data_IF_868979802478
#
_entry.id   IF_868979802478
#
_cell.length_a   1.000
_cell.length_b   1.000
_cell.length_c   1.000
_cell.angle_alpha   90.00
_cell.angle_beta   90.00
_cell.angle_gamma   90.00
#
_symmetry.space_group_name_H-M   'P 1'
#
loop_
_entity.id
_entity.type
_entity.pdbx_description
1 polymer ?
#
# COMPACT_ATOMS: atom_id res chain seq x y z
N UNK A 1 -27.33 -14.89 -28.59
CA UNK A 1 -26.76 -14.67 -27.14
C UNK A 1 -25.68 -14.43 -26.94
N UNK A 2 -25.57 -13.38 -26.31
CA UNK A 2 -24.71 -13.11 -25.65
C UNK A 2 -23.86 -14.02 -24.50
N UNK A 3 -22.89 -14.90 -24.47
CA UNK A 3 -22.50 -15.17 -22.83
C UNK A 3 -22.52 -14.27 -21.61
N UNK A 4 -23.13 -14.67 -21.22
CA UNK A 4 -24.09 -14.02 -19.95
C UNK A 4 -22.75 -15.27 -19.29
N UNK A 5 -21.85 -15.21 -19.11
CA UNK A 5 -21.03 -16.00 -18.34
C UNK A 5 -20.31 -15.50 -17.57
N UNK A 6 -20.72 -14.65 -16.27
CA UNK A 6 -19.78 -14.31 -14.79
C UNK A 6 -18.12 -13.96 -14.73
N UNK A 7 -17.68 -13.13 -16.08
CA UNK A 7 -16.35 -12.45 -15.88
C UNK A 7 -16.46 -11.62 -14.48
N UNK A 8 -15.95 -12.62 -13.32
CA UNK A 8 -15.57 -11.69 -12.30
C UNK A 8 -15.06 -10.34 -12.23
N UNK A 9 -15.49 -9.65 -11.86
CA UNK A 9 -15.02 -8.20 -11.98
C UNK A 9 -13.55 -7.97 -11.61
N UNK A 10 -13.12 -7.78 -12.90
CA UNK A 10 -11.40 -7.38 -12.86
C UNK A 10 -10.99 -6.76 -11.48
N UNK A 11 -11.44 -6.03 -10.74
CA UNK A 11 -11.29 -5.84 -9.30
C UNK A 11 -11.39 -7.09 -8.06
N UNK A 12 -12.04 -8.04 -8.55
CA UNK A 12 -12.37 -8.69 -7.50
C UNK A 12 -11.50 -9.73 -7.51
N UNK A 13 -11.48 -10.10 -8.95
CA UNK A 13 -9.90 -11.03 -9.42
C UNK A 13 -8.84 -11.12 -8.92
N UNK A 14 -8.68 -9.18 -9.14
CA UNK A 14 -7.07 -8.38 -8.93
C UNK A 14 -6.86 -8.70 -7.35
N UNK A 15 -8.16 -8.45 -6.32
CA UNK A 15 -8.27 -8.64 -4.70
C UNK A 15 -7.77 -9.89 -4.09
N UNK A 16 -8.72 -10.78 -5.10
CA UNK A 16 -8.38 -12.08 -4.46
C UNK A 16 -6.58 -12.77 -4.52
N UNK A 17 -6.13 -12.44 -6.17
CA UNK A 17 -4.80 -12.77 -6.50
C UNK A 17 -4.03 -11.92 -5.17
N UNK A 18 -4.28 -10.83 -4.73
CA UNK A 18 -3.13 -10.17 -3.56
C UNK A 18 -3.56 -10.60 -2.49
N UNK A 19 -4.98 -11.17 -1.92
CA UNK A 19 -4.84 -11.77 -0.87
C UNK A 19 -4.09 -12.89 -0.61
N UNK A 20 -4.32 -13.97 -1.98
CA UNK A 20 -3.28 -15.07 -2.09
C UNK A 20 -2.04 -14.90 -2.14
N UNK A 21 -1.60 -14.00 -3.01
CA UNK A 21 0.04 -13.54 -2.74
C UNK A 21 0.35 -13.58 -1.37
N UNK A 22 -0.25 -12.62 -1.06
CA UNK A 22 0.37 -12.02 0.88
C UNK A 22 -0.12 -12.99 1.89
N UNK A 23 -1.21 -14.10 1.56
CA UNK A 23 -1.37 -15.54 2.23
C UNK A 23 0.16 -15.97 2.00
N UNK A 24 0.55 -16.51 0.56
CA UNK A 24 1.27 -17.43 0.82
C UNK A 24 2.59 -16.76 1.62
N UNK A 25 3.10 -15.19 1.03
CA UNK A 25 4.41 -14.40 1.37
C UNK A 25 4.20 -14.72 3.05
N UNK A 26 3.23 -14.34 3.88
CA UNK A 26 2.78 -14.31 5.10
C UNK A 26 2.63 -15.40 6.12
N UNK A 27 1.75 -16.36 5.43
CA UNK A 27 1.91 -17.68 5.66
C UNK A 27 3.17 -18.81 5.66
N UNK A 28 4.17 -18.18 4.82
CA UNK A 28 5.43 -18.95 4.84
C UNK A 28 6.24 -19.64 5.76
N UNK A 29 5.95 -18.70 6.87
CA UNK A 29 6.97 -19.00 7.96
C UNK A 29 5.92 -19.47 9.17
N UNK A 30 5.93 -20.51 9.68
CA UNK A 30 5.00 -20.62 10.88
C UNK A 30 5.89 -20.07 12.25
N UNK A 31 6.71 -19.92 12.06
CA UNK A 31 7.93 -19.55 12.87
C UNK A 31 8.35 -20.27 14.06
N UNK A 32 7.95 -21.79 13.93
CA UNK A 32 8.05 -22.92 14.83
C UNK A 32 9.45 -23.44 14.23
N UNK A 33 9.97 -23.68 14.93
CA UNK A 33 11.63 -24.46 15.27
C UNK A 33 11.32 -26.25 14.14
N UNK A 34 10.13 -27.01 14.12
CA UNK A 34 10.06 -27.99 13.74
C UNK A 34 8.48 -27.38 12.75
N UNK A 35 8.82 -27.28 11.45
CA UNK A 35 7.94 -27.59 10.62
C UNK A 35 6.96 -28.79 10.33
N UNK A 36 5.83 -28.97 10.65
CA UNK A 36 4.83 -29.92 10.65
C UNK A 36 3.37 -29.52 9.70
N UNK A 37 3.21 -30.21 9.24
CA UNK A 37 2.46 -29.93 7.61
C UNK A 37 1.15 -29.46 8.23
N UNK A 38 0.45 -30.02 9.62
CA UNK A 38 -0.77 -30.03 10.56
C UNK A 38 -0.84 -28.18 11.11
N UNK A 39 0.99 -27.86 11.78
CA UNK A 39 0.49 -26.15 12.03
C UNK A 39 0.84 -25.60 10.90
N UNK A 40 1.76 -25.88 10.08
CA UNK A 40 1.64 -24.78 8.62
C UNK A 40 0.43 -24.92 8.38
N UNK A 41 -0.34 -25.62 8.13
CA UNK A 41 -1.57 -25.20 7.66
C UNK A 41 -2.60 -24.38 8.01
N UNK A 42 -2.75 -24.91 9.31
CA UNK A 42 -3.47 -24.00 10.57
C UNK A 42 -2.72 -22.88 10.37
N UNK A 43 -1.97 -22.32 10.43
CA UNK A 43 -0.87 -21.03 10.06
C UNK A 43 -1.52 -20.31 8.86
N UNK A 44 -1.44 -21.12 7.71
CA UNK A 44 -1.91 -20.63 6.60
C UNK A 44 -3.53 -20.01 6.92
N UNK A 45 -4.23 -20.94 7.09
CA UNK A 45 -5.84 -20.38 7.30
C UNK A 45 -6.18 -19.41 7.92
N UNK A 46 -5.36 -18.94 9.19
CA UNK A 46 -5.44 -17.96 10.34
C UNK A 46 -4.63 -16.72 9.76
N UNK A 47 -3.62 -17.07 8.73
CA UNK A 47 -2.83 -15.64 7.87
C UNK A 47 -3.63 -15.29 6.94
N UNK A 48 -4.39 -16.28 6.03
CA UNK A 48 -5.60 -16.32 4.88
C UNK A 48 -6.44 -15.31 5.33
N UNK A 49 -7.17 -15.36 6.76
CA UNK A 49 -7.97 -14.15 6.95
C UNK A 49 -7.85 -13.02 7.81
N UNK A 50 -6.47 -13.16 8.29
CA UNK A 50 -6.15 -11.59 8.60
C UNK A 50 -5.43 -11.08 7.24
N UNK A 51 -5.08 -11.72 6.39
CA UNK A 51 -4.44 -10.82 4.92
C UNK A 51 -5.84 -10.18 4.45
N UNK A 52 -6.79 -11.01 4.64
CA UNK A 52 -8.50 -10.53 3.77
C UNK A 52 -8.99 -9.53 4.55
N UNK A 53 -8.94 -9.66 5.92
CA UNK A 53 -9.48 -8.37 6.65
C UNK A 53 -8.73 -7.51 6.26
N UNK A 54 -7.25 -7.14 6.43
CA UNK A 54 -6.24 -6.04 6.40
C UNK A 54 -6.26 -5.87 4.46
N UNK A 55 -6.52 -6.35 3.93
CA UNK A 55 -6.95 -5.72 2.58
C UNK A 55 -7.94 -4.82 1.96
N UNK A 56 -9.16 -5.76 2.80
CA UNK A 56 -10.27 -5.02 2.72
C UNK A 56 -10.47 -3.67 3.51
N UNK A 57 -9.73 -3.34 4.55
CA UNK A 57 -9.89 -2.37 5.10
C UNK A 57 -9.05 -0.99 4.04
N UNK A 58 -7.53 -1.69 3.75
CA UNK A 58 -7.13 -1.17 2.80
C UNK A 58 -8.34 -0.64 1.29
N UNK A 59 -9.08 -1.61 0.92
CA UNK A 59 -9.86 -1.25 -0.29
C UNK A 59 -11.30 -0.35 0.47
N UNK A 60 -11.42 -0.45 1.52
CA UNK A 60 -12.41 0.52 1.92
C UNK A 60 -12.15 1.57 1.92
N UNK A 61 -10.87 1.95 2.79
CA UNK A 61 -10.33 3.60 2.70
C UNK A 61 -10.24 4.05 1.06
N UNK A 62 -9.69 3.09 0.73
CA UNK A 62 -10.02 4.15 -0.99
C UNK A 62 -11.09 4.32 -1.63
N UNK A 63 -12.09 3.28 -1.40
CA UNK A 63 -13.44 3.22 -1.85
C UNK A 63 -14.39 4.64 -1.37
N UNK A 64 -14.17 4.71 0.19
CA UNK A 64 -14.32 5.70 0.74
C UNK A 64 -13.94 7.40 0.70
N UNK A 65 -12.42 7.14 0.47
CA UNK A 65 -12.02 8.48 -0.07
C UNK A 65 -12.27 8.95 -1.52
N UNK A 66 -12.12 7.93 -2.32
CA UNK A 66 -13.14 8.23 -3.74
C UNK A 66 -13.95 8.69 -3.90
N UNK A 67 -15.12 7.85 -3.20
CA UNK A 67 -16.32 8.51 -3.30
C UNK A 67 -16.70 9.77 -2.73
N UNK A 68 -15.73 9.97 -1.48
CA UNK A 68 -15.92 11.71 -1.37
C UNK A 68 -15.64 12.78 -1.98
N UNK A 69 -14.51 12.67 -2.77
CA UNK A 69 -14.23 13.38 -3.81
C UNK A 69 -15.36 13.06 -5.35
N UNK A 70 -16.08 12.56 -5.27
CA UNK A 70 -17.13 12.02 -6.61
C UNK A 70 -16.66 11.01 -7.68
N UNK A 71 -15.25 10.29 -7.18
CA UNK A 71 -14.77 9.49 -8.02
C UNK A 71 -15.09 8.37 -7.20
N UNK A 72 -14.40 7.32 -8.80
CA UNK A 72 -14.78 5.87 -8.11
C UNK A 72 -13.00 5.13 -7.97
N UNK A 73 -13.05 4.60 -6.97
CA UNK A 73 -11.23 3.63 -7.03
C UNK A 73 -11.41 2.59 -7.35
N UNK A 74 -11.19 1.99 -8.23
CA UNK A 74 -10.49 0.34 -8.43
C UNK A 74 -9.61 0.08 -8.11
N UNK A 75 -9.61 -0.90 -6.80
CA UNK A 75 -8.32 -2.07 -6.53
C UNK A 75 -7.90 -2.67 -7.83
N UNK A 76 -6.45 -2.38 -8.06
CA UNK A 76 -5.99 -3.29 -8.51
C UNK A 76 -4.32 -3.98 -8.39
N UNK A 77 -4.23 -5.12 -8.93
CA UNK A 77 -3.07 -5.88 -8.56
C UNK A 77 -2.10 -4.92 -9.30
N UNK A 78 -0.88 -4.73 -8.25
CA UNK A 78 0.48 -3.85 -9.08
C UNK A 78 0.98 -4.23 -10.23
N UNK A 79 1.14 -3.83 -11.18
CA UNK A 79 1.68 -4.34 -12.69
C UNK A 79 2.47 -2.66 -12.93
N UNK A 80 3.88 -3.22 -14.03
CA UNK A 80 4.52 -2.33 -14.03
C UNK A 80 4.02 -2.08 -16.16
N UNK A 81 2.92 -1.81 -15.76
CA UNK A 81 3.02 -1.43 -17.21
C UNK A 81 3.61 -0.21 -17.95
N UNK A 82 3.17 1.02 -17.14
CA UNK A 82 3.70 2.07 -17.15
C UNK A 82 5.50 2.47 -17.66
N UNK A 83 6.07 1.20 -17.30
CA UNK A 83 7.74 1.53 -17.37
C UNK A 83 8.44 0.72 -18.61
N UNK A 84 7.38 -0.36 -19.03
CA UNK A 84 7.39 -0.25 -20.47
C UNK A 84 7.23 0.31 -21.72
N UNK A 85 5.71 0.88 -21.33
CA UNK A 85 6.27 2.46 -22.45
C UNK A 85 7.34 3.21 -22.60
N UNK A 86 7.67 4.11 -20.82
CA UNK A 86 8.66 5.01 -21.01
C UNK A 86 10.18 4.52 -21.42
N UNK A 87 10.35 3.48 -21.33
CA UNK A 87 11.35 2.43 -21.34
C UNK A 87 11.19 1.52 -22.81
N UNK A 88 11.24 2.25 -24.48
CA UNK A 88 11.27 1.88 -25.46
C UNK A 88 12.66 0.36 -25.80
N UNK A 89 11.73 -0.83 -24.97
CA UNK A 89 12.96 -2.14 -24.76
C UNK A 89 12.20 -2.76 -25.51
N UNK A 90 11.83 -2.45 -27.17
CA UNK A 90 12.11 -3.02 -27.70
C UNK A 90 12.87 -4.83 -28.29
N UNK A 91 14.21 -4.32 -27.38
CA UNK A 91 15.07 -5.53 -27.39
C UNK A 91 14.48 -6.99 -26.76
N UNK A 92 13.42 -5.95 -25.35
CA UNK A 92 13.61 -7.40 -24.34
C UNK A 92 11.73 -7.11 -23.82
N UNK A 93 10.97 -7.30 -24.81
CA UNK A 93 9.29 -7.67 -24.65
C UNK A 93 9.58 -9.30 -24.07
N UNK A 94 9.76 -9.57 -22.59
CA UNK A 94 9.68 -10.14 -21.64
C UNK A 94 8.32 -9.63 -20.58
N UNK A 95 7.62 -10.56 -21.07
CA UNK A 95 6.28 -10.22 -20.53
C UNK A 95 6.29 -10.57 -19.02
N UNK A 96 7.16 -11.11 -18.11
CA UNK A 96 7.40 -11.39 -17.07
C UNK A 96 7.77 -9.63 -16.35
N UNK A 97 8.18 -8.93 -16.37
CA UNK A 97 8.65 -7.14 -16.31
C UNK A 97 7.04 -6.90 -15.54
N UNK A 98 5.83 -7.09 -16.39
CA UNK A 98 4.79 -6.84 -15.67
C UNK A 98 4.25 -7.42 -14.37
N UNK A 99 4.49 -8.57 -13.98
CA UNK A 99 4.96 -8.94 -12.69
C UNK A 99 5.70 -9.23 -11.69
N UNK A 100 6.86 -8.08 -12.01
CA UNK A 100 8.31 -7.80 -11.26
C UNK A 100 7.38 -7.87 -9.77
N UNK A 101 6.79 -6.77 -9.78
CA UNK A 101 6.15 -6.88 -8.20
C UNK A 101 5.89 -7.94 -6.99
N UNK A 102 4.97 -8.78 -7.48
CA UNK A 102 4.90 -10.15 -7.30
C UNK A 102 5.80 -11.16 -7.13
N UNK A 103 6.56 -11.06 -8.18
CA UNK A 103 7.86 -12.13 -8.44
C UNK A 103 8.89 -11.73 -7.14
N UNK A 104 8.80 -10.97 -7.03
CA UNK A 104 9.86 -9.89 -5.72
C UNK A 104 9.16 -9.91 -4.71
N UNK A 105 7.82 -10.10 -4.52
CA UNK A 105 7.04 -10.90 -3.00
C UNK A 105 7.87 -12.18 -2.87
N UNK A 106 7.66 -12.98 -3.71
CA UNK A 106 7.68 -14.07 -3.28
C UNK A 106 9.70 -14.62 -3.01
N UNK A 107 10.26 -13.61 -4.21
CA UNK A 107 11.65 -13.99 -3.98
C UNK A 107 12.28 -13.50 -2.70
N UNK A 108 11.40 -12.11 -2.20
CA UNK A 108 12.16 -11.67 -0.93
C UNK A 108 12.23 -12.65 0.18
N UNK A 109 10.77 -13.37 -0.01
CA UNK A 109 10.36 -13.90 0.95
C UNK A 109 10.77 -15.65 0.49
N UNK A 110 11.41 -16.45 -0.22
CA UNK A 110 11.84 -17.44 -0.48
C UNK A 110 13.37 -17.06 0.18
N UNK A 111 14.51 -16.50 -0.80
CA UNK A 111 15.46 -15.77 -0.19
C UNK A 111 15.99 -15.41 1.61
N UNK A 112 15.13 -15.01 2.26
CA UNK A 112 15.28 -14.84 3.47
C UNK A 112 14.63 -15.71 4.72
N UNK A 113 14.12 -16.96 3.49
CA UNK A 113 13.34 -17.90 4.69
C UNK A 113 12.09 -17.41 5.56
N UNK A 114 11.52 -16.40 4.90
CA UNK A 114 10.52 -15.49 5.65
C UNK A 114 11.00 -14.83 6.69
N UNK A 115 12.32 -14.49 6.96
CA UNK A 115 12.53 -13.25 7.56
C UNK A 115 11.86 -11.59 6.98
N UNK A 116 12.24 -11.66 5.99
CA UNK A 116 12.06 -10.23 5.34
C UNK A 116 10.51 -10.29 4.59
N UNK A 117 9.77 -9.61 4.54
CA UNK A 117 8.41 -9.11 3.38
C UNK A 117 8.63 -8.58 2.55
N UNK A 118 7.78 -8.69 1.04
CA UNK A 118 7.63 -7.22 0.46
C UNK A 118 6.56 -7.21 0.04
N UNK A 119 5.40 -6.77 0.42
CA UNK A 119 3.98 -6.70 0.25
C UNK A 119 3.67 -4.72 -0.61
N UNK A 120 4.36 -4.35 -1.07
CA UNK A 120 4.15 -3.76 -2.38
C UNK A 120 3.75 -4.51 -3.77
N UNK A 121 2.24 -5.01 -3.78
CA UNK A 121 1.23 -5.89 -4.46
C UNK A 121 0.60 -5.14 -5.08
N UNK A 122 -0.13 -4.06 -4.75
CA UNK A 122 -1.43 -3.14 -4.70
C UNK A 122 -1.14 -2.00 -5.38
N UNK A 123 -1.89 -1.54 -5.98
CA UNK A 123 -2.44 -0.38 -6.27
C UNK A 123 -3.42 0.27 -6.29
N UNK A 124 -4.02 1.19 -6.62
CA UNK A 124 -5.31 1.49 -6.95
C UNK A 124 -5.35 2.61 -8.20
N UNK A 125 -6.47 2.91 -8.98
CA UNK A 125 -6.70 3.39 -9.99
C UNK A 125 -8.24 4.66 -9.79
N UNK A 126 -8.08 5.80 -9.89
CA UNK A 126 -9.48 6.75 -9.52
C UNK A 126 -10.34 6.66 -11.50
N UNK A 127 -11.02 6.62 -11.04
CA UNK A 127 -12.09 7.48 -12.64
C UNK A 127 -13.31 8.05 -11.82
N UNK A 128 -14.06 8.53 -13.11
CA UNK A 128 -14.94 10.11 -12.08
C UNK A 128 -15.95 9.27 -12.83
N UNK A 129 -16.79 9.17 -11.69
CA UNK A 129 -18.36 8.09 -11.90
C UNK A 129 -19.25 8.67 -12.53
N UNK A 130 -19.32 9.90 -13.06
CA UNK A 130 -20.43 10.72 -13.86
C UNK A 130 -19.78 11.14 -15.13
N UNK A 131 -19.75 11.04 -15.87
CA UNK A 131 -19.81 11.96 -17.94
C UNK A 131 -20.33 13.31 -17.45
N UNK A 132 -21.44 13.13 -16.92
CA UNK A 132 -21.98 14.65 -16.50
C UNK A 132 -21.15 15.56 -16.21
N UNK A 133 -20.37 15.86 -15.25
CA UNK A 133 -18.95 16.70 -15.53
C UNK A 133 -18.17 16.49 -16.13
N UNK A 134 -18.68 16.90 -17.38
CA UNK A 134 -17.82 16.65 -18.80
C UNK A 134 -16.13 17.35 -19.00
N UNK A 135 -16.00 18.11 -18.26
CA UNK A 135 -14.84 18.95 -17.71
C UNK A 135 -14.12 18.78 -16.90
N UNK A 136 -14.55 17.90 -15.61
CA UNK A 136 -13.68 18.01 -14.33
C UNK A 136 -12.68 16.58 -14.78
N UNK A 137 -11.17 16.79 -14.38
CA UNK A 137 -10.38 15.87 -14.84
C UNK A 137 -9.92 15.31 -12.86
N UNK A 138 -9.47 14.19 -12.54
CA UNK A 138 -9.07 13.67 -12.01
C UNK A 138 -7.98 14.64 -11.33
N UNK A 139 -8.00 15.16 -10.44
CA UNK A 139 -7.04 16.44 -9.67
C UNK A 139 -6.26 15.25 -8.97
N UNK A 140 -4.79 15.20 -9.34
CA UNK A 140 -3.70 13.91 -9.17
C UNK A 140 -3.56 14.53 -7.36
N UNK A 141 -4.05 15.92 -6.64
CA UNK A 141 -4.53 15.85 -5.10
C UNK A 141 -5.49 14.96 -5.27
N UNK A 142 -6.60 14.48 -5.24
CA UNK A 142 -8.12 13.56 -4.91
C UNK A 142 -6.92 12.09 -5.40
N UNK A 143 -6.10 11.85 -5.46
CA UNK A 143 -4.93 10.55 -5.85
C UNK A 143 -4.53 10.73 -4.75
N UNK A 144 -3.83 11.71 -4.14
CA UNK A 144 -2.89 11.78 -3.42
C UNK A 144 -3.57 11.34 -2.60
N UNK A 145 -4.76 12.53 -2.29
CA UNK A 145 -5.52 12.43 -1.01
C UNK A 145 -6.13 10.68 -0.55
N UNK A 146 -6.41 9.99 -1.89
CA UNK A 146 -7.22 8.66 -1.60
C UNK A 146 -6.21 7.81 -1.30
N UNK A 147 -4.95 7.80 -1.67
CA UNK A 147 -4.12 7.22 -1.01
C UNK A 147 -3.30 7.10 0.65
N UNK A 148 -3.40 8.11 0.98
CA UNK A 148 -3.39 8.88 2.15
C UNK A 148 -4.28 8.15 3.13
N UNK A 149 -5.72 8.33 3.16
CA UNK A 149 -6.84 7.63 3.45
C UNK A 149 -6.63 6.28 3.36
N UNK A 150 -6.26 5.57 2.23
CA UNK A 150 -5.98 3.94 2.32
C UNK A 150 -5.11 3.79 3.03
N UNK A 151 -4.27 4.59 3.01
CA UNK A 151 -2.71 4.15 4.57
C UNK A 151 -3.39 3.88 5.55
N UNK A 152 -4.31 4.94 5.73
CA UNK A 152 -4.41 5.05 7.19
C UNK A 152 -5.24 4.57 7.68
N UNK A 153 -6.17 3.53 7.33
CA UNK A 153 -7.55 2.51 6.71
C UNK A 153 -6.14 1.30 7.12
N UNK A 154 -5.17 1.03 6.98
CA UNK A 154 -4.13 -0.09 7.17
C UNK A 154 -3.69 -0.08 8.57
N UNK A 155 -3.38 1.64 9.11
CA UNK A 155 -3.28 1.65 10.59
C UNK A 155 -4.26 1.82 11.71
N UNK A 156 -5.61 1.51 10.96
CA UNK A 156 -6.69 1.14 11.65
C UNK A 156 -6.78 0.05 11.92
N UNK A 157 -6.50 -0.86 10.85
CA UNK A 157 -6.13 -2.42 11.20
C UNK A 157 -5.43 -2.67 11.39
N UNK A 158 -4.07 -2.16 11.72
CA UNK A 158 -2.96 -2.54 12.57
C UNK A 158 -3.67 -1.93 14.07
N UNK A 159 -4.11 -1.08 14.27
CA UNK A 159 -4.21 -1.32 15.88
C UNK A 159 -5.24 -1.95 16.29
N UNK A 160 -6.92 -2.41 15.40
CA UNK A 160 -7.57 -3.35 15.79
C UNK A 160 -6.31 -4.86 15.88
N UNK A 161 -5.75 -5.49 15.20
CA UNK A 161 -4.62 -6.07 15.05
C UNK A 161 -4.10 -6.20 16.60
N UNK A 162 -3.23 -4.88 16.58
CA UNK A 162 -2.07 -4.90 17.60
C UNK A 162 -3.27 -4.87 19.22
N UNK A 163 -4.78 -4.62 19.47
CA UNK A 163 -5.52 -4.45 20.50
C UNK A 163 -5.97 -5.83 20.47
N UNK A 164 -6.31 -6.54 19.19
CA UNK A 164 -6.10 -8.03 19.27
C UNK A 164 -5.31 -9.09 19.95
N UNK A 165 -4.25 -8.61 20.19
CA UNK A 165 -3.26 -9.01 20.45
C UNK A 165 -2.42 -10.09 19.21
N UNK A 166 -2.90 -9.81 18.16
CA UNK A 166 -2.63 -10.72 16.48
C UNK A 166 -1.22 -10.19 16.50
N UNK A 167 -0.36 -11.05 16.25
CA UNK A 167 1.51 -10.64 16.04
C UNK A 167 1.07 -10.44 14.36
N UNK A 168 0.58 -11.78 13.79
CA UNK A 168 0.30 -11.75 12.75
C UNK A 168 0.28 -10.31 12.04
N UNK A 169 -1.06 -10.08 12.68
CA UNK A 169 -2.02 -8.97 12.08
C UNK A 169 -1.32 -7.41 11.56
N UNK A 170 -0.97 -7.07 13.13
CA UNK A 170 0.53 -6.23 12.77
C UNK A 170 1.60 -6.47 11.64
N UNK A 171 2.03 -7.64 11.81
CA UNK A 171 3.21 -7.55 10.75
C UNK A 171 2.71 -7.23 9.76
N UNK A 172 1.67 -8.18 8.93
CA UNK A 172 0.85 -7.62 7.55
C UNK A 172 0.55 -6.01 7.36
N UNK A 173 -0.10 -5.33 8.40
CA UNK A 173 -0.34 -4.19 8.02
C UNK A 173 0.78 -3.46 7.76
N UNK A 174 1.85 -3.63 9.01
CA UNK A 174 3.20 -2.59 8.65
C UNK A 174 3.90 -2.93 7.72
N UNK A 175 3.99 -4.06 6.90
CA UNK A 175 4.20 -3.96 5.16
C UNK A 175 3.45 -3.76 4.79
N UNK A 176 2.25 -4.29 4.68
CA UNK A 176 1.07 -3.37 3.69
C UNK A 176 1.68 -1.53 3.72
N UNK A 177 1.43 -1.13 4.75
CA UNK A 177 1.91 0.72 5.08
C UNK A 177 3.05 0.87 4.26
N UNK A 178 4.33 -0.37 4.81
CA UNK A 178 5.67 -0.01 4.17
C UNK A 178 5.44 -0.04 2.59
N UNK A 179 4.85 -0.75 2.18
CA UNK A 179 4.63 -1.35 0.55
C UNK A 179 4.06 -0.34 -0.10
N UNK A 180 2.92 0.60 0.17
CA UNK A 180 2.32 1.58 -0.46
C UNK A 180 3.32 3.02 0.31
N UNK A 181 3.83 3.03 0.77
CA UNK A 181 4.82 3.99 0.97
C UNK A 181 5.72 4.09 -0.33
N UNK A 182 6.36 2.83 -0.98
CA UNK A 182 7.58 3.08 -2.11
C UNK A 182 6.74 3.93 -3.03
N UNK A 183 7.83 5.39 -3.08
CA UNK A 183 7.53 6.16 -4.00
C UNK A 183 7.82 6.05 -5.71
N UNK A 184 7.46 4.44 -5.87
CA UNK A 184 8.06 3.74 -7.10
C UNK A 184 6.32 3.70 -8.36
N UNK A 185 6.87 4.10 -9.78
CA UNK A 185 6.12 4.04 -10.90
C UNK A 185 4.33 3.50 -10.20
N UNK A 186 3.45 3.35 -10.36
CA UNK A 186 1.51 3.25 -10.06
C UNK A 186 1.92 2.83 -8.77
N UNK A 187 2.71 3.27 -7.70
CA UNK A 187 2.14 2.24 -6.11
C UNK A 187 1.47 3.60 -5.21
N UNK A 188 0.69 3.76 -4.70
CA UNK A 188 0.28 4.82 -4.00
C UNK A 188 1.29 5.86 -3.42
N UNK A 189 2.47 5.54 -2.67
CA UNK A 189 3.64 6.71 -2.59
C UNK A 189 3.97 7.54 -3.75
N UNK A 190 3.76 7.35 -4.66
CA UNK A 190 4.19 8.19 -5.80
C UNK A 190 3.30 8.76 -6.03
N UNK A 191 2.06 8.55 -5.86
CA UNK A 191 0.72 9.55 -5.76
C UNK A 191 0.75 10.79 -5.18
N UNK A 192 0.99 10.56 -3.69
CA UNK A 192 1.67 11.30 -3.20
C UNK A 192 2.79 11.85 -2.50
N UNK A 193 3.94 11.44 -3.01
CA UNK A 193 5.58 12.23 -3.19
C UNK A 193 4.83 13.25 -4.87
N UNK A 194 4.43 12.68 -5.43
CA UNK A 194 4.58 13.60 -6.94
C UNK A 194 3.22 14.95 -6.78
N UNK A 195 2.47 14.87 -5.38
CA UNK A 195 1.64 16.29 -5.45
C UNK A 195 2.02 16.76 -4.27
N UNK A 196 2.53 16.04 -3.09
CA UNK A 196 3.11 16.60 -1.79
C UNK A 196 4.02 16.44 -1.56
N UNK A 197 5.47 16.87 -1.88
CA UNK A 197 6.71 15.95 -0.87
C UNK A 197 6.67 16.63 0.35
N UNK A 198 6.15 17.40 1.30
CA UNK A 198 5.71 17.65 2.15
C UNK A 198 4.95 16.69 3.01
N UNK A 199 3.36 16.28 2.51
CA UNK A 199 2.69 15.43 2.69
C UNK A 199 3.19 13.66 2.99
N UNK A 200 4.18 12.94 1.51
CA UNK A 200 4.57 12.54 1.88
C UNK A 200 5.96 12.13 2.74
N UNK A 201 6.56 12.99 3.28
CA UNK A 201 7.32 13.26 4.54
C UNK A 201 6.83 13.41 5.61
N UNK A 202 5.31 13.30 6.01
CA UNK A 202 4.83 13.61 7.05
C UNK A 202 4.13 12.28 7.28
N UNK A 203 3.46 11.49 6.05
CA UNK A 203 3.20 10.23 6.04
C UNK A 203 4.38 9.37 6.25
N UNK A 204 5.41 9.41 5.44
CA UNK A 204 6.37 9.14 5.49
C UNK A 204 7.15 8.22 7.21
N UNK A 205 7.65 9.68 7.59
CA UNK A 205 8.03 9.59 9.16
C UNK A 205 6.75 9.02 10.01
N UNK A 206 5.59 9.64 9.81
CA UNK A 206 4.77 8.97 10.99
C UNK A 206 4.31 7.73 11.05
N UNK A 207 4.95 6.86 9.65
CA UNK A 207 4.80 5.47 9.47
C UNK A 207 5.73 5.15 9.79
N UNK A 208 6.67 5.08 9.69
CA UNK A 208 8.11 4.90 9.95
C UNK A 208 8.17 4.83 11.80
N UNK A 209 8.17 5.98 12.18
CA UNK A 209 8.02 6.38 13.37
C UNK A 209 6.74 5.11 14.31
N UNK A 210 5.75 5.97 14.26
CA UNK A 210 4.64 4.86 14.32
C UNK A 210 5.22 2.90 14.61
N UNK A 211 5.32 2.32 13.23
CA UNK A 211 6.05 0.82 13.21
C UNK A 211 7.46 0.77 14.40
N UNK A 212 8.09 1.46 14.28
CA UNK A 212 9.29 1.38 15.27
C UNK A 212 8.60 1.48 16.82
N UNK A 213 7.82 2.82 17.13
CA UNK A 213 7.35 2.71 18.72
C UNK A 213 6.31 1.75 19.25
N UNK A 214 5.65 1.55 18.32
CA UNK A 214 4.38 0.29 18.94
C UNK A 214 5.14 -0.75 18.65
N UNK A 215 6.10 -1.28 18.85
CA UNK A 215 7.57 -2.37 19.43
C UNK A 215 7.20 -2.24 21.24
N UNK A 216 7.52 -0.87 21.69
CA UNK A 216 8.15 -0.08 22.53
C UNK A 216 7.36 0.24 23.45
N UNK A 217 5.89 1.08 22.70
CA UNK A 217 5.28 1.51 24.04
C UNK A 217 3.79 1.47 24.01
N UNK A 218 3.28 1.99 24.69
CA UNK A 218 1.48 1.54 24.65
C UNK A 218 0.78 2.37 23.40
N UNK A 219 0.16 1.65 22.79
CA UNK A 219 -0.87 2.01 21.01
C UNK A 219 -0.84 3.70 21.44
N UNK A 220 -1.63 4.52 22.13
CA UNK A 220 -1.84 5.63 22.24
C UNK A 220 -0.81 6.30 22.63
N UNK A 221 0.59 6.25 23.65
CA UNK A 221 1.53 6.85 23.48
C UNK A 221 2.30 6.58 22.35
N UNK A 222 2.31 5.63 21.60
CA UNK A 222 2.98 5.67 20.31
C UNK A 222 2.61 6.55 19.53
N UNK A 223 1.53 6.24 18.86
CA UNK A 223 0.72 7.29 17.89
C UNK A 223 0.96 8.77 18.20
N UNK A 224 0.90 8.95 19.72
CA UNK A 224 0.78 11.00 20.20
C UNK A 224 2.54 11.11 19.91
N UNK A 225 3.26 10.33 20.00
CA UNK A 225 4.60 11.14 20.13
C UNK A 225 5.29 10.54 18.49
N UNK A 226 4.37 9.57 17.73
CA UNK A 226 5.00 9.44 16.29
C UNK A 226 4.06 11.10 15.90
N UNK A 227 2.92 11.01 15.64
CA UNK A 227 2.80 12.57 15.25
C UNK A 227 2.66 13.61 15.51
N UNK A 228 3.40 13.99 16.76
CA UNK A 228 4.07 15.10 17.30
C UNK A 228 5.06 15.33 16.31
N UNK A 229 5.86 14.38 16.28
CA UNK A 229 7.50 13.84 15.60
C UNK A 229 7.30 14.55 14.00
N UNK A 230 5.97 13.64 13.21
CA UNK A 230 6.28 13.66 11.94
C UNK A 230 5.79 15.54 11.96
N UNK A 231 4.50 15.71 12.34
CA UNK A 231 4.56 17.51 12.05
C UNK A 231 5.77 18.26 12.28
N UNK A 232 6.56 18.04 13.16
CA UNK A 232 7.97 18.71 13.55
C UNK A 232 8.54 18.38 12.24
N UNK A 233 9.06 17.42 11.72
CA UNK A 233 9.60 16.73 10.29
C UNK A 233 9.04 17.29 9.02
N UNK A 234 7.49 17.24 9.21
CA UNK A 234 7.37 17.85 7.67
C UNK A 234 7.01 19.27 7.93
N UNK A 235 6.86 20.42 9.24
CA UNK A 235 7.42 21.79 9.23
C UNK A 235 9.04 22.40 9.13
N UNK A 236 9.53 21.26 9.51
CA UNK A 236 11.44 21.21 9.79
C UNK A 236 11.18 21.32 7.77
N UNK A 237 10.96 20.43 7.36
CA UNK A 237 11.13 19.92 5.89
C UNK A 237 10.55 21.48 5.47
N UNK A 238 9.32 21.37 4.95
CA UNK A 238 8.52 22.43 4.64
C UNK A 238 9.69 23.95 4.59
N UNK A 239 9.75 24.07 5.76
CA UNK A 239 10.75 25.48 6.21
C UNK A 239 12.25 26.04 5.44
N UNK A 240 12.77 24.83 5.16
CA UNK A 240 14.34 24.60 5.05
C UNK A 240 14.42 24.37 3.33
N UNK A 241 13.66 23.03 2.88
CA UNK A 241 13.88 22.36 1.47
C UNK A 241 12.50 23.45 0.61
N UNK A 242 11.53 23.41 0.78
CA UNK A 242 9.99 23.97 0.19
C UNK A 242 10.06 25.60 0.00
N UNK A 243 10.31 26.24 0.89
CA UNK A 243 9.91 27.69 1.43
C UNK A 243 11.40 28.38 0.75
N UNK A 244 12.10 27.45 0.66
CA UNK A 244 13.55 28.42 0.47
C UNK A 244 13.48 28.27 -0.90
N UNK A 245 12.94 27.07 -1.77
CA UNK A 245 12.92 27.01 -3.20
C UNK A 245 12.04 28.10 -3.80
N UNK A 246 10.80 27.99 -3.20
CA UNK A 246 9.65 29.02 -3.95
C UNK A 246 10.56 30.27 -4.00
N UNK A 247 10.86 30.64 -2.59
CA UNK A 247 10.97 32.13 -2.46
C UNK A 247 12.48 32.31 -3.18
N UNK A 248 13.30 31.71 -3.68
CA UNK A 248 14.89 32.19 -3.79
C UNK A 248 15.05 31.12 -5.07
N UNK A 249 14.14 30.03 -5.79
CA UNK A 249 14.81 29.33 -6.80
C UNK A 249 13.62 28.87 -7.83
N UNK A 250 13.78 30.04 -8.97
CA UNK A 250 13.67 29.57 -10.34
C UNK A 250 15.08 30.01 -10.79
N UNK A 251 16.49 29.95 -10.23
CA UNK A 251 17.85 30.22 -10.37
C UNK A 251 18.63 28.97 -9.99
N UNK A 252 18.17 28.22 -11.00
CA UNK A 252 18.72 26.81 -10.77
C UNK A 252 18.41 25.63 -11.91
#
# INVERSE_FOLDING_TARGET
>A
MKKIYSKLSEEIRDSLLVIVLLTIVFGYNDRKEITTIASWTSNLVFTFIVVTISVLFLILGYKLAARYYGNKAKFQLWRISKLEEKFSMRAFHIPLIKYLGQMLAILITLLSSGLNYFAAISTFSTELVSKRKKFREVTGYEDAMTAIIGMTFSFIALFIFKLANSETGVLVNTWIIIGNLIPFSSLPGSYVLMKSRTSYIFIAVLSLLLLILIGFLPIKIALIVSLLLAVIFALVYFRYVEYEKRMFGNRF
#
